data_IF_148254380244
#
_entry.id   IF_148254380244
#
_cell.length_a   1.000
_cell.length_b   1.000
_cell.length_c   1.000
_cell.angle_alpha   90.00
_cell.angle_beta   90.00
_cell.angle_gamma   90.00
#
_symmetry.space_group_name_H-M   'P 1'
#
loop_
_entity.id
_entity.type
_entity.pdbx_description
1 polymer ?
#
# COMPACT_ATOMS: atom_id res chain seq x y z
N UNK A 1 2.11 -13.46 20.52
CA UNK A 1 1.20 -12.83 19.73
C UNK A 1 1.02 -11.28 19.92
N UNK A 2 1.27 -10.47 18.32
CA UNK A 2 1.42 -9.02 18.68
C UNK A 2 0.18 -8.54 18.17
N UNK A 3 -0.44 -7.55 19.37
CA UNK A 3 -1.28 -7.15 19.44
C UNK A 3 -2.52 -6.35 18.51
N UNK A 4 -1.18 -5.94 16.94
CA UNK A 4 -1.62 -5.40 15.51
C UNK A 4 -2.44 -6.68 15.06
N UNK A 5 -2.09 -7.80 14.76
CA UNK A 5 -2.65 -9.29 14.23
C UNK A 5 -3.92 -9.38 14.33
N UNK A 6 -4.35 -8.80 15.70
CA UNK A 6 -5.95 -8.88 16.09
C UNK A 6 -6.91 -7.57 15.81
N UNK A 7 -6.42 -6.80 15.44
CA UNK A 7 -6.89 -5.75 15.07
C UNK A 7 -7.21 -5.85 13.52
N UNK A 8 -6.05 -6.20 12.49
CA UNK A 8 -5.97 -6.14 11.11
C UNK A 8 -7.32 -7.59 10.47
N UNK A 9 -7.13 -8.79 11.52
CA UNK A 9 -8.48 -9.57 11.65
C UNK A 9 -9.89 -8.59 11.87
N UNK A 10 -10.32 -7.71 12.55
CA UNK A 10 -11.24 -7.50 12.99
C UNK A 10 -11.81 -5.90 12.22
N UNK A 11 -10.72 -5.46 11.61
CA UNK A 11 -11.23 -4.40 10.42
C UNK A 11 -11.44 -4.63 9.12
N UNK A 12 -10.16 -5.75 8.71
CA UNK A 12 -10.76 -6.59 7.44
C UNK A 12 -11.25 -7.68 7.85
N UNK A 13 -13.02 -7.30 7.47
CA UNK A 13 -13.83 -8.65 7.88
C UNK A 13 -13.44 -9.04 6.31
N UNK A 14 -13.04 -10.42 6.86
CA UNK A 14 -12.69 -11.80 6.17
C UNK A 14 -12.35 -11.68 4.23
N UNK A 15 -13.04 -10.72 3.57
CA UNK A 15 -13.15 -10.75 1.91
C UNK A 15 -12.61 -9.76 1.21
N UNK A 16 -11.81 -8.57 1.68
CA UNK A 16 -11.69 -7.38 0.49
C UNK A 16 -10.35 -7.41 0.14
N UNK A 17 -10.25 -8.00 -1.41
CA UNK A 17 -8.91 -8.33 -1.86
C UNK A 17 -8.50 -6.55 -2.28
N UNK A 18 -7.08 -6.44 -1.90
CA UNK A 18 -6.46 -5.61 -2.19
C UNK A 18 -5.80 -5.22 -3.29
N UNK A 19 -5.79 -3.81 -4.57
CA UNK A 19 -5.30 -4.30 -5.83
C UNK A 19 -3.86 -3.20 -5.94
N UNK A 20 -2.61 -4.05 -5.90
CA UNK A 20 -1.40 -3.07 -5.64
C UNK A 20 -0.71 -3.20 -6.77
N UNK A 21 -0.37 -1.70 -7.21
CA UNK A 21 0.53 -1.97 -8.57
C UNK A 21 2.26 -1.96 -8.18
N UNK A 22 2.82 -3.13 -8.88
CA UNK A 22 4.01 -3.52 -8.53
C UNK A 22 4.73 -3.03 -9.56
N UNK A 23 5.56 -2.17 -9.27
CA UNK A 23 6.85 -1.22 -10.16
C UNK A 23 8.23 -2.31 -10.11
N UNK A 24 9.08 -2.08 -11.07
CA UNK A 24 10.62 -2.20 -10.74
C UNK A 24 11.17 -1.93 -9.58
N UNK A 25 11.13 -0.42 -8.80
CA UNK A 25 11.31 0.02 -8.08
C UNK A 25 11.19 -0.78 -6.67
N UNK A 26 10.56 -1.43 -6.88
CA UNK A 26 10.34 -2.16 -5.49
C UNK A 26 11.06 -3.45 -5.32
N UNK A 27 11.85 -3.77 -6.25
CA UNK A 27 13.32 -4.27 -5.48
C UNK A 27 13.91 -3.60 -4.56
N UNK A 28 14.18 -2.39 -4.41
CA UNK A 28 14.80 -2.15 -4.12
C UNK A 28 14.22 -1.96 -2.02
N UNK A 29 12.97 -2.78 -2.03
CA UNK A 29 12.05 -2.82 -1.13
C UNK A 29 11.53 -4.42 -0.55
N UNK A 30 12.47 -4.69 0.38
CA UNK A 30 12.15 -6.37 1.35
C UNK A 30 10.58 -5.92 1.71
N UNK A 31 9.14 -6.21 1.11
CA UNK A 31 7.88 -6.41 1.83
C UNK A 31 7.22 -7.84 1.83
N UNK A 32 6.47 -7.78 3.26
CA UNK A 32 6.01 -9.08 2.89
C UNK A 32 4.34 -8.84 2.96
N UNK A 33 3.94 -9.12 1.89
CA UNK A 33 2.11 -9.15 1.39
C UNK A 33 1.60 -10.46 1.47
N UNK A 34 2.18 -11.44 2.41
CA UNK A 34 1.49 -12.71 2.75
C UNK A 34 0.40 -12.75 3.41
N UNK A 35 -0.16 -11.61 4.44
CA UNK A 35 -0.90 -11.47 5.23
C UNK A 35 -2.24 -10.77 4.83
N UNK A 36 -1.97 -10.28 3.39
CA UNK A 36 -3.05 -9.56 2.48
C UNK A 36 -3.70 -10.53 1.37
N UNK A 37 -5.10 -10.00 1.18
CA UNK A 37 -5.08 -10.96 0.40
C UNK A 37 -5.60 -9.68 -0.95
N UNK A 38 -4.10 -9.88 -1.65
CA UNK A 38 -3.98 -9.02 -3.02
C UNK A 38 -4.12 -9.63 -4.71
N UNK A 39 -4.26 -8.46 -5.01
CA UNK A 39 -4.64 -8.44 -6.34
C UNK A 39 -3.29 -7.73 -7.08
N UNK A 40 -2.35 -8.50 -7.68
CA UNK A 40 -1.09 -7.39 -8.07
C UNK A 40 -1.34 -6.55 -9.75
N UNK A 41 -0.77 -5.56 -9.88
CA UNK A 41 -1.06 -4.94 -11.54
C UNK A 41 0.48 -4.34 -11.78
N UNK A 42 0.27 -4.18 -12.43
CA UNK A 42 2.14 -3.54 -13.01
C UNK A 42 1.66 -2.33 -13.59
N UNK A 43 0.36 -1.89 -14.03
CA UNK A 43 0.03 -1.18 -14.61
C UNK A 43 -0.47 0.19 -13.61
N UNK A 44 -0.02 1.52 -13.21
CA UNK A 44 -0.66 2.29 -12.58
C UNK A 44 -2.19 2.43 -13.15
N UNK A 45 -2.50 2.25 -14.17
CA UNK A 45 -3.76 2.39 -14.65
C UNK A 45 -4.56 1.70 -14.47
N UNK A 46 -4.14 0.69 -14.27
CA UNK A 46 -5.08 -0.49 -13.23
C UNK A 46 -5.67 -0.70 -12.39
N UNK A 47 -4.51 0.61 -11.27
CA UNK A 47 -4.95 1.08 -10.34
C UNK A 47 -6.43 1.53 -10.15
N UNK A 48 -6.53 1.84 -10.97
CA UNK A 48 -7.71 3.04 -11.42
C UNK A 48 -9.71 2.57 -11.98
N UNK A 49 -8.76 1.18 -12.76
CA UNK A 49 -9.78 0.74 -13.67
C UNK A 49 -10.87 -0.34 -12.56
N UNK A 50 -11.96 -0.31 -13.00
CA UNK A 50 -12.77 -0.72 -11.69
C UNK A 50 -12.93 -2.13 -12.44
N UNK A 51 -12.72 -2.37 -14.05
CA UNK A 51 -12.78 -4.09 -14.26
C UNK A 51 -12.04 -4.97 -13.44
N UNK A 52 -10.97 -4.46 -12.67
CA UNK A 52 -9.50 -4.95 -12.14
C UNK A 52 -10.05 -5.06 -10.85
N UNK A 53 -10.63 -6.46 -10.19
CA UNK A 53 -10.87 -6.94 -9.10
C UNK A 53 -9.74 -6.09 -8.04
N UNK A 54 -10.84 -5.66 -6.74
CA UNK A 54 -10.15 -5.11 -5.44
C UNK A 54 -10.16 -3.91 -5.03
N UNK A 55 -9.87 -3.42 -3.74
CA UNK A 55 -9.87 -2.21 -3.35
C UNK A 55 -8.36 -1.58 -3.53
N UNK A 56 -8.35 -0.42 -4.34
CA UNK A 56 -7.13 0.44 -4.61
C UNK A 56 -5.86 0.68 -4.03
N UNK A 57 -5.10 0.18 -3.62
CA UNK A 57 -4.29 0.33 -2.27
C UNK A 57 -2.46 0.83 -2.66
N UNK A 58 -2.40 2.00 -1.99
CA UNK A 58 -1.52 2.97 -1.91
C UNK A 58 -0.14 2.46 -1.61
N UNK A 59 1.12 2.47 -1.65
CA UNK A 59 1.72 2.05 -0.82
C UNK A 59 2.64 2.97 0.12
N UNK A 60 2.80 3.37 1.37
CA UNK A 60 3.25 5.08 2.29
C UNK A 60 4.36 3.82 3.06
N UNK A 61 5.42 4.66 2.67
CA UNK A 61 6.99 3.96 3.09
C UNK A 61 7.28 5.11 4.20
N UNK A 62 8.00 4.98 5.50
CA UNK A 62 9.08 5.91 6.28
C UNK A 62 10.14 5.66 5.55
N UNK A 63 10.56 6.95 5.18
CA UNK A 63 12.23 7.48 5.09
C UNK A 63 12.79 7.30 6.42
N UNK A 64 13.83 6.79 6.25
CA UNK A 64 14.68 5.86 7.39
C UNK A 64 15.85 6.97 7.55
N UNK A 65 16.06 7.99 6.92
CA UNK A 65 16.35 9.72 7.67
C UNK A 65 15.87 10.70 8.40
N UNK A 66 14.29 10.59 7.58
CA UNK A 66 13.53 11.81 8.33
C UNK A 66 12.57 10.99 9.22
N UNK A 67 12.19 9.22 9.02
CA UNK A 67 11.37 8.94 9.93
C UNK A 67 9.08 9.42 9.34
N UNK A 68 9.73 10.00 8.57
CA UNK A 68 8.17 10.71 7.95
C UNK A 68 7.51 9.26 7.01
N UNK A 69 6.56 9.53 7.01
CA UNK A 69 5.49 8.71 5.73
C UNK A 69 5.37 9.19 4.16
N UNK A 70 6.14 8.86 3.36
CA UNK A 70 6.06 9.50 2.08
C UNK A 70 5.26 8.44 0.95
N UNK A 71 4.36 8.89 0.52
CA UNK A 71 3.77 8.07 -0.75
C UNK A 71 5.00 7.42 -1.56
N UNK A 72 4.97 6.09 -1.82
CA UNK A 72 5.56 5.55 -2.58
C UNK A 72 5.33 5.60 -3.91
N UNK A 73 3.31 5.03 -3.93
CA UNK A 73 2.74 4.93 -4.73
C UNK A 73 2.27 6.64 -5.10
N UNK A 74 2.86 6.99 -6.84
CA UNK A 74 2.21 8.26 -6.83
C UNK A 74 0.44 8.37 -7.03
N UNK A 75 -0.15 8.72 -5.56
CA UNK A 75 -1.13 8.70 -5.26
C UNK A 75 -2.61 9.91 -5.65
N UNK A 76 -2.83 10.00 -6.80
CA UNK A 76 -3.92 10.95 -7.35
C UNK A 76 -5.11 10.24 -6.91
N UNK A 77 -5.82 11.15 -5.69
CA UNK A 77 -7.16 10.91 -5.68
C UNK A 77 -8.27 11.60 -6.49
N UNK A 78 -7.76 12.08 -7.16
CA UNK A 78 -8.90 12.87 -8.18
C UNK A 78 -9.33 11.82 -9.49
N UNK A 79 -8.49 10.70 -9.23
CA UNK A 79 -8.61 9.66 -10.64
C UNK A 79 -9.18 8.66 -10.10
N UNK A 80 -9.30 8.43 -9.10
CA UNK A 80 -10.31 7.61 -8.10
C UNK A 80 -11.92 8.31 -8.95
N UNK A 81 -13.05 7.45 -8.03
CA UNK A 81 -14.79 8.01 -8.70
C UNK A 81 -15.15 8.60 -7.36
N UNK A 82 -16.25 9.12 -6.95
CA UNK A 82 -16.85 9.64 -6.37
C UNK A 82 -17.38 8.18 -5.21
N UNK A 83 -16.91 8.75 -3.44
CA UNK A 83 -17.09 7.68 -2.76
C UNK A 83 -16.11 6.14 -3.43
N UNK A 84 -15.67 5.94 -4.17
CA UNK A 84 -14.96 4.76 -4.74
C UNK A 84 -13.68 4.72 -3.26
N UNK A 85 -13.55 3.52 -2.23
CA UNK A 85 -13.02 3.46 -1.49
C UNK A 85 -11.65 2.82 -2.03
N UNK A 86 -10.41 3.14 -1.29
CA UNK A 86 -9.60 3.29 -1.16
C UNK A 86 -8.36 2.97 -0.19
N UNK A 87 -7.09 2.07 0.02
CA UNK A 87 -6.02 1.32 0.98
C UNK A 87 -5.16 2.39 1.03
N UNK A 88 -4.59 2.82 2.28
CA UNK A 88 -3.60 3.04 2.76
C UNK A 88 -2.44 2.22 3.14
N UNK A 89 -1.51 1.84 2.63
CA UNK A 89 -0.76 0.71 3.72
C UNK A 89 0.30 1.35 4.07
N UNK A 90 0.43 1.74 5.16
CA UNK A 90 1.60 1.92 6.22
C UNK A 90 2.39 1.23 6.34
N UNK A 91 4.14 1.43 6.02
CA UNK A 91 5.02 0.61 6.67
C UNK A 91 6.20 1.67 7.06
N UNK A 92 6.95 0.56 8.28
CA UNK A 92 7.89 1.40 8.55
C UNK A 92 9.12 0.56 8.47
N UNK A 93 10.53 1.64 8.77
CA UNK A 93 11.19 0.72 8.06
C UNK A 93 12.07 0.38 9.18
N UNK A 94 12.53 -1.38 9.23
CA UNK A 94 12.77 -2.01 10.12
C UNK A 94 14.62 -2.32 9.88
N UNK A 95 15.06 -1.77 8.80
CA UNK A 95 16.56 -1.86 8.36
C UNK A 95 16.61 -1.67 7.17
N UNK A 96 17.73 -2.11 6.98
CA UNK A 96 18.27 -2.61 5.58
C UNK A 96 19.16 -3.71 5.24
N UNK A 97 19.62 -4.51 4.28
CA UNK A 97 20.42 -5.07 3.98
C UNK A 97 20.91 -5.16 2.65
N UNK A 98 22.36 -5.90 2.44
CA UNK A 98 22.31 -6.04 1.10
C UNK A 98 22.10 -7.86 0.30
N UNK A 99 22.00 -7.78 -1.12
CA UNK A 99 21.74 -8.87 -1.65
C UNK A 99 23.26 -8.75 -2.04
N UNK A 100 23.45 -9.82 -3.13
CA UNK A 100 23.88 -10.09 -4.32
C UNK A 100 24.22 -9.20 -5.41
N UNK A 101 22.70 -8.85 -5.89
CA UNK A 101 22.35 -8.15 -6.77
C UNK A 101 22.19 -6.77 -6.67
N UNK A 102 21.88 -6.69 -5.63
CA UNK A 102 21.43 -4.97 -4.96
C UNK A 102 22.52 -4.42 -3.71
N UNK A 103 22.80 -3.55 -3.90
CA UNK A 103 24.25 -2.92 -2.83
C UNK A 103 23.00 -2.65 -1.49
N UNK A 104 21.91 -2.08 -1.65
CA UNK A 104 21.00 -1.78 -0.73
C UNK A 104 19.45 -2.20 -1.07
N UNK A 105 18.61 -2.72 0.28
CA UNK A 105 17.22 -3.59 -0.11
C UNK A 105 17.01 -3.07 1.48
N UNK A 106 16.08 -1.86 1.59
CA UNK A 106 15.30 -1.59 2.77
C UNK A 106 14.59 -2.44 3.04
N UNK A 107 14.08 -2.94 4.46
CA UNK A 107 13.23 -3.72 5.19
C UNK A 107 12.54 -3.17 5.74
N UNK A 108 11.14 -3.39 5.26
CA UNK A 108 9.64 -2.77 5.38
C UNK A 108 8.74 -3.76 6.13
N UNK A 109 8.65 -3.06 7.31
CA UNK A 109 7.05 -3.75 7.85
C UNK A 109 5.90 -2.86 8.19
N UNK A 110 4.95 -3.87 7.79
CA UNK A 110 3.68 -3.18 8.03
C UNK A 110 2.88 -2.73 9.07
N UNK A 111 2.38 -1.75 9.32
CA UNK A 111 2.78 -1.04 10.28
C UNK A 111 0.72 -0.98 10.42
N UNK A 112 0.14 -0.41 9.63
CA UNK A 112 -1.46 -0.02 9.69
C UNK A 112 -1.88 0.18 8.07
N UNK A 113 -3.29 0.31 8.50
CA UNK A 113 -3.83 0.12 7.08
C UNK A 113 -4.92 1.24 7.31
N UNK A 114 -5.24 2.14 6.30
CA UNK A 114 -6.44 3.08 6.60
C UNK A 114 -7.23 2.59 5.27
N UNK A 115 -8.55 2.48 5.76
CA UNK A 115 -9.15 2.57 4.36
C UNK A 115 -9.68 3.78 4.25
N UNK A 116 -10.04 4.69 3.23
CA UNK A 116 -10.34 6.18 3.10
C UNK A 116 -11.73 5.83 1.85
N UNK A 117 -12.64 6.69 1.82
CA UNK A 117 -13.61 7.08 0.64
C UNK A 117 -13.66 8.36 -0.04
N UNK A 118 -13.07 7.80 -1.32
CA UNK A 118 -12.78 9.72 -2.03
C UNK A 118 -14.11 10.36 -1.66
N UNK A 119 -13.83 11.56 -1.25
CA UNK A 119 -14.92 12.86 -1.52
C UNK A 119 -14.52 13.84 -2.30
N UNK A 120 -15.11 13.98 -3.22
CA UNK A 120 -15.01 15.37 -4.24
C UNK A 120 -15.29 16.17 -3.30
N UNK A 121 -14.47 17.17 -3.04
CA UNK A 121 -15.22 18.55 -2.35
C UNK A 121 -15.38 19.30 -3.10
N UNK A 122 -16.86 19.00 -3.74
CA UNK A 122 -17.85 20.31 -4.29
C UNK A 122 -17.61 21.41 -3.81
N UNK A 123 -16.57 22.36 -4.17
CA UNK A 123 -16.38 23.83 -3.71
C UNK A 123 -16.87 24.37 -4.94
N UNK A 124 -18.26 24.79 -5.22
CA UNK A 124 -19.07 25.86 -5.45
C UNK A 124 -18.71 27.18 -5.19
#
# INVERSE_FOLDING_TARGET
MSKIRTLFKRLFSNNSTLKICLDEDLVFYSINFKELTTNFVFDVEDLYDERVKGIPAFLIFQNPSTGDHQNYTYFESQRLKEKQPYALLYYDCAGAFATRAVSMVSNLELRKIEIKKHRIDKRI
#
